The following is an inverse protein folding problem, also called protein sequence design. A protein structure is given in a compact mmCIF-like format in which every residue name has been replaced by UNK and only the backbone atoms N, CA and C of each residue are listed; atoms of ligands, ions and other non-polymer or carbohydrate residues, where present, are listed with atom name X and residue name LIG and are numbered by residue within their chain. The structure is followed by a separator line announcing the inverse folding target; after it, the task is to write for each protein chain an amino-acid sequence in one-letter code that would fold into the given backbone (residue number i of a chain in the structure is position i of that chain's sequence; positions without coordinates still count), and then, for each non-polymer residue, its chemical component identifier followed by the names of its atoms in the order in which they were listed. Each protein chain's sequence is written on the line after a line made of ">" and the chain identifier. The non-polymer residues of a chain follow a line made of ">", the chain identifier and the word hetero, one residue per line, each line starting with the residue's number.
data_IF_397645897354
#
_entry.id   IF_397645897354
#
_cell.length_a   1.000
_cell.length_b   1.000
_cell.length_c   1.000
_cell.angle_alpha   90.00
_cell.angle_beta   90.00
_cell.angle_gamma   90.00
#
_symmetry.space_group_name_H-M   'P 1'
#
loop_
_entity.id
_entity.type
_entity.pdbx_description
1 polymer ?
#
# COMPACT_ATOMS: atom_id res chain seq x y z
N UNK A 1 2.76 -33.52 -2.62
CA UNK A 1 2.63 -32.31 -2.31
C UNK A 1 2.51 -31.67 -0.84
N UNK A 2 1.18 -31.82 -0.19
CA UNK A 2 1.29 -31.82 1.06
C UNK A 2 2.97 -32.73 2.05
N UNK A 3 2.55 -34.12 1.71
CA UNK A 3 3.57 -34.53 2.25
C UNK A 3 5.30 -34.67 2.40
N UNK A 4 5.39 -33.60 1.38
CA UNK A 4 6.84 -33.78 0.76
C UNK A 4 7.07 -32.03 1.84
N UNK A 5 6.09 -31.17 1.53
CA UNK A 5 6.14 -29.79 2.74
C UNK A 5 5.88 -29.86 3.96
N UNK A 6 5.97 -31.10 4.86
CA UNK A 6 5.72 -31.38 6.04
C UNK A 6 4.30 -30.99 6.68
N UNK A 7 3.39 -31.79 5.70
CA UNK A 7 2.25 -30.93 5.97
C UNK A 7 1.93 -31.35 7.56
N UNK A 8 1.25 -30.84 8.52
CA UNK A 8 0.88 -32.00 9.87
C UNK A 8 0.05 -33.03 9.79
N UNK A 9 0.28 -33.79 10.46
CA UNK A 9 -1.01 -34.95 10.17
C UNK A 9 -2.13 -34.99 11.00
N UNK A 10 -3.12 -35.16 10.46
CA UNK A 10 -4.53 -34.54 10.67
C UNK A 10 -5.03 -33.01 10.52
N UNK A 11 -4.77 -32.48 9.13
CA UNK A 11 -4.84 -31.59 8.74
C UNK A 11 -4.96 -31.54 7.50
N UNK A 12 -5.76 -32.47 7.07
CA UNK A 12 -5.87 -32.38 5.78
C UNK A 12 -6.51 -31.12 4.86
N UNK A 13 -6.07 -31.06 3.78
CA UNK A 13 -6.90 -29.76 2.67
C UNK A 13 -8.51 -30.34 2.33
N UNK A 14 -9.14 -29.08 2.41
CA UNK A 14 -10.88 -29.40 2.42
C UNK A 14 -10.80 -29.48 0.64
N UNK A 15 -10.95 -30.76 0.39
CA UNK A 15 -11.79 -30.21 -1.47
C UNK A 15 -12.76 -30.02 -1.89
N UNK A 16 -12.78 -28.80 -2.58
CA UNK A 16 -14.15 -28.37 -3.53
C UNK A 16 -14.14 -28.87 -4.81
N UNK A 17 -15.14 -29.71 -5.46
CA UNK A 17 -15.23 -29.89 -6.88
C UNK A 17 -16.45 -29.10 -7.41
N UNK A 18 -16.15 -27.97 -8.13
CA UNK A 18 -17.31 -26.78 -8.55
C UNK A 18 -17.78 -27.52 -9.41
N UNK A 19 -17.03 -28.59 -10.25
CA UNK A 19 -17.50 -29.12 -11.74
C UNK A 19 -18.72 -30.05 -11.37
N UNK A 20 -18.99 -30.12 -10.34
CA UNK A 20 -20.42 -31.05 -9.97
C UNK A 20 -21.61 -30.81 -10.32
N UNK A 21 -21.64 -29.16 -10.45
CA UNK A 21 -22.71 -28.20 -10.45
C UNK A 21 -22.31 -27.61 -11.96
N UNK A 22 -21.28 -27.38 -11.86
CA UNK A 22 -21.02 -26.59 -13.49
C UNK A 22 -21.25 -27.49 -14.96
N UNK A 23 -20.24 -28.09 -14.31
CA UNK A 23 -19.84 -29.46 -15.47
C UNK A 23 -18.45 -28.53 -15.99
N UNK A 24 -18.33 -29.14 -16.91
CA UNK A 24 -16.63 -29.00 -17.17
C UNK A 24 -16.57 -28.00 -18.92
N UNK A 25 -16.57 -27.28 -18.86
CA UNK A 25 -16.31 -26.10 -19.46
C UNK A 25 -14.95 -25.71 -20.31
N UNK A 26 -14.33 -26.71 -20.53
CA UNK A 26 -13.23 -27.04 -20.82
C UNK A 26 -11.73 -25.48 -20.54
N UNK A 27 -11.50 -24.57 -21.67
CA UNK A 27 -10.90 -23.63 -21.23
C UNK A 27 -10.84 -22.87 -20.43
N UNK A 28 -12.40 -22.34 -19.45
CA UNK A 28 -12.91 -21.52 -18.94
C UNK A 28 -12.75 -22.52 -16.64
N UNK A 29 -12.87 -23.53 -17.07
CA UNK A 29 -12.64 -24.51 -15.86
C UNK A 29 -12.20 -24.07 -14.96
N UNK A 30 -10.80 -23.42 -15.10
CA UNK A 30 -10.11 -22.60 -13.90
C UNK A 30 -10.39 -21.20 -13.25
N UNK A 31 -10.99 -20.65 -14.43
CA UNK A 31 -11.61 -19.62 -14.26
C UNK A 31 -12.90 -19.03 -13.10
N UNK A 32 -13.49 -20.25 -13.62
CA UNK A 32 -14.48 -20.89 -12.27
C UNK A 32 -14.24 -20.93 -11.31
N UNK A 33 -13.28 -21.83 -11.14
CA UNK A 33 -12.68 -22.18 -9.78
C UNK A 33 -12.05 -21.07 -9.03
N UNK A 34 -11.38 -20.36 -9.66
CA UNK A 34 -10.96 -19.10 -9.18
C UNK A 34 -11.87 -17.60 -8.64
N UNK A 35 -12.88 -17.71 -9.70
CA UNK A 35 -14.31 -17.00 -9.15
C UNK A 35 -15.04 -17.38 -7.51
N UNK A 36 -14.74 -19.22 -7.71
CA UNK A 36 -15.42 -19.93 -6.42
C UNK A 36 -14.38 -19.79 -5.06
N UNK A 37 -13.32 -19.45 -5.58
CA UNK A 37 -12.08 -19.55 -4.84
C UNK A 37 -12.14 -18.46 -3.94
N UNK A 38 -12.06 -17.25 -4.52
CA UNK A 38 -12.09 -15.67 -4.40
C UNK A 38 -13.24 -15.79 -3.34
N UNK A 39 -14.62 -16.40 -3.47
CA UNK A 39 -15.84 -16.23 -2.85
C UNK A 39 -15.53 -17.08 -1.58
N UNK A 40 -14.86 -18.08 -1.25
CA UNK A 40 -15.03 -19.13 -0.29
C UNK A 40 -13.65 -18.36 0.68
N UNK A 41 -12.80 -17.34 0.14
CA UNK A 41 -12.19 -16.99 0.85
C UNK A 41 -12.41 -15.46 1.90
N UNK A 42 -12.90 -14.63 1.12
CA UNK A 42 -14.17 -13.77 1.49
C UNK A 42 -15.18 -14.13 2.29
N UNK A 43 -15.86 -15.22 2.19
CA UNK A 43 -17.01 -15.75 3.24
C UNK A 43 -16.62 -16.35 4.33
N UNK A 44 -15.90 -17.22 3.86
CA UNK A 44 -15.45 -18.73 4.93
C UNK A 44 -16.38 -19.58 4.83
N UNK A 45 -16.91 -19.73 3.36
CA UNK A 45 -17.47 -20.72 3.02
C UNK A 45 -17.44 -21.73 2.31
N UNK A 46 -17.07 -23.31 2.40
CA UNK A 46 -16.35 -23.85 1.60
C UNK A 46 -17.83 -25.17 1.40
N UNK A 47 -18.18 -24.94 0.59
CA UNK A 47 -19.09 -25.42 -0.41
C UNK A 47 -18.82 -27.15 -1.16
N UNK A 48 -19.71 -27.88 -0.26
CA UNK A 48 -19.64 -29.57 -0.38
C UNK A 48 -19.71 -29.65 -1.67
N UNK A 49 -19.38 -31.33 -2.11
CA UNK A 49 -20.01 -31.38 -3.29
C UNK A 49 -21.09 -32.48 -3.25
N UNK A 50 -22.48 -32.06 -3.08
CA UNK A 50 -23.89 -32.27 -2.99
C UNK A 50 -23.86 -33.92 -3.72
N UNK A 51 -22.97 -33.88 -5.02
CA UNK A 51 -23.07 -34.91 -6.07
C UNK A 51 -22.22 -36.37 -5.59
N UNK A 52 -21.25 -36.11 -4.53
CA UNK A 52 -20.43 -36.99 -3.63
C UNK A 52 -21.64 -38.01 -2.86
N UNK A 53 -22.16 -38.98 -3.50
CA UNK A 53 -22.97 -39.67 -2.87
C UNK A 53 -21.97 -40.74 -2.08
N UNK A 54 -21.35 -41.57 -2.42
CA UNK A 54 -20.09 -41.88 -1.81
C UNK A 54 -18.18 -41.90 -2.67
N UNK A 55 -17.82 -41.40 -1.34
CA UNK A 55 -16.35 -41.03 -1.96
C UNK A 55 -15.64 -42.55 -2.16
N UNK A 56 -14.91 -42.66 -3.16
CA UNK A 56 -14.37 -44.10 -3.73
C UNK A 56 -13.25 -44.42 -2.83
N UNK A 57 -13.40 -45.71 -2.01
CA UNK A 57 -12.21 -46.09 -1.07
C UNK A 57 -10.85 -46.26 -1.78
N UNK A 58 -10.42 -46.49 -2.94
CA UNK A 58 -8.75 -46.21 -3.26
C UNK A 58 -8.58 -44.43 -2.92
N UNK A 59 -9.54 -43.75 -2.68
CA UNK A 59 -8.66 -42.11 -2.22
C UNK A 59 -8.77 -42.17 -1.13
N UNK A 60 -9.23 -43.35 0.00
CA UNK A 60 -9.06 -43.15 1.41
C UNK A 60 -7.35 -43.03 1.73
N UNK A 61 -6.41 -43.60 1.05
CA UNK A 61 -4.94 -43.59 1.07
C UNK A 61 -4.17 -42.20 0.67
N UNK A 62 -4.83 -41.00 0.67
CA UNK A 62 -5.13 -39.99 0.50
C UNK A 62 -5.23 -38.99 1.45
N UNK A 63 -4.54 -39.62 2.43
CA UNK A 63 -5.20 -39.07 4.22
C UNK A 63 -4.41 -37.39 4.22
N UNK A 64 -4.05 -36.11 3.34
CA UNK A 64 -4.12 -34.81 3.64
C UNK A 64 -5.39 -34.78 2.58
N UNK A 65 -6.46 -34.96 2.28
CA UNK A 65 -7.33 -34.46 1.35
C UNK A 65 -8.77 -35.20 2.10
N UNK A 66 -9.47 -33.76 2.06
CA UNK A 66 -11.21 -34.48 2.80
C UNK A 66 -12.12 -34.14 1.94
N UNK A 67 -12.80 -34.95 1.67
CA UNK A 67 -13.97 -34.66 0.59
C UNK A 67 -15.38 -34.48 0.89
N UNK A 68 -15.85 -33.57 1.43
CA UNK A 68 -16.80 -32.93 2.09
C UNK A 68 -18.44 -33.06 0.93
N UNK A 69 -19.47 -33.53 1.46
CA UNK A 69 -20.42 -33.70 0.68
C UNK A 69 -21.57 -32.18 1.11
N UNK A 70 -21.56 -31.82 2.10
CA UNK A 70 -21.97 -30.66 2.38
C UNK A 70 -21.39 -29.32 2.85
N UNK A 71 -22.12 -28.30 3.08
CA UNK A 71 -21.18 -27.03 3.02
C UNK A 71 -20.56 -26.93 4.43
N UNK A 72 -19.49 -26.01 4.64
CA UNK A 72 -18.91 -25.32 5.94
C UNK A 72 -18.88 -24.70 6.05
N UNK A 73 -19.45 -23.90 7.15
CA UNK A 73 -19.14 -22.40 6.92
C UNK A 73 -18.06 -22.26 8.43
N UNK A 74 -16.78 -21.94 7.81
CA UNK A 74 -15.75 -21.61 8.75
C UNK A 74 -15.68 -20.75 9.57
N UNK A 75 -14.38 -20.20 10.41
CA UNK A 75 -14.07 -19.07 11.05
C UNK A 75 -13.44 -18.42 10.31
N UNK A 76 -13.02 -19.14 9.10
CA UNK A 76 -12.23 -18.23 8.25
C UNK A 76 -11.48 -18.85 7.03
N UNK A 77 -10.76 -18.90 5.69
CA UNK A 77 -9.65 -19.29 5.03
C UNK A 77 -8.86 -18.38 4.34
N UNK A 78 -7.68 -18.81 4.97
CA UNK A 78 -6.67 -18.31 4.58
C UNK A 78 -5.82 -18.32 2.90
N UNK A 79 -6.40 -19.49 2.74
CA UNK A 79 -5.42 -19.84 0.99
C UNK A 79 -6.25 -20.89 0.62
N UNK A 80 -6.45 -20.67 -0.57
CA UNK A 80 -6.80 -22.14 -1.85
C UNK A 80 -5.86 -21.96 -2.85
N UNK A 81 -5.54 -23.56 -2.92
CA UNK A 81 -4.87 -24.29 -4.24
C UNK A 81 -6.19 -24.42 -5.28
N UNK A 82 -6.07 -24.27 -6.32
CA UNK A 82 -6.91 -23.76 -7.52
C UNK A 82 -5.85 -24.90 -8.66
N UNK A 83 -5.86 -26.28 -8.77
CA UNK A 83 -5.61 -27.32 -9.96
C UNK A 83 -5.87 -27.62 -10.34
N UNK A 84 -5.74 -27.70 -12.39
CA UNK A 84 -6.06 -27.57 -13.22
C UNK A 84 -5.16 -28.54 -14.29
N UNK A 85 -5.89 -29.83 -14.99
CA UNK A 85 -5.01 -30.22 -15.91
C UNK A 85 -6.14 -30.43 -17.19
N UNK A 86 -5.23 -30.04 -18.09
CA UNK A 86 -5.88 -30.47 -19.33
C UNK A 86 -4.70 -31.38 -20.66
N UNK A 87 -5.86 -31.56 -21.39
CA UNK A 87 -4.66 -32.27 -22.58
C UNK A 87 -3.41 -31.68 -23.13
N UNK A 88 -2.39 -32.67 -23.61
CA UNK A 88 -1.18 -32.01 -23.91
C UNK A 88 -0.75 -31.73 -23.09
N UNK A 89 -0.65 -32.12 -21.88
CA UNK A 89 0.20 -32.51 -20.44
C UNK A 89 0.43 -30.76 -20.06
N UNK A 90 -0.91 -30.15 -20.30
CA UNK A 90 -1.02 -28.90 -19.10
C UNK A 90 -1.52 -28.43 -18.07
N UNK A 91 -0.80 -28.86 -17.01
CA UNK A 91 -0.96 -28.70 -15.65
C UNK A 91 -0.28 -27.20 -15.30
N UNK A 92 -1.45 -27.46 -14.12
CA UNK A 92 -1.66 -25.69 -13.58
C UNK A 92 -1.71 -25.97 -12.35
N UNK A 93 -1.21 -24.70 -11.46
CA UNK A 93 -1.23 -24.63 -10.04
C UNK A 93 -1.50 -22.99 -9.87
N UNK A 94 -2.58 -22.85 -9.15
CA UNK A 94 -2.41 -21.05 -8.54
C UNK A 94 -2.99 -21.72 -7.05
N UNK A 95 -1.81 -20.28 -6.06
CA UNK A 95 -2.08 -20.29 -4.95
C UNK A 95 -3.42 -19.19 -4.83
N UNK A 96 -4.22 -18.58 -4.07
CA UNK A 96 -4.76 -17.65 -3.76
C UNK A 96 -4.53 -17.23 -1.83
N UNK A 97 -4.10 -16.28 -1.65
CA UNK A 97 -4.56 -16.15 -0.40
C UNK A 97 -5.44 -15.07 0.18
N UNK A 98 -5.81 -15.30 1.14
CA UNK A 98 -6.77 -14.20 1.53
C UNK A 98 -6.51 -12.49 1.78
N UNK A 99 -7.38 -11.75 1.48
CA UNK A 99 -6.84 -10.31 1.28
C UNK A 99 -6.26 -9.46 2.30
N UNK A 100 -6.93 -9.47 3.10
CA UNK A 100 -6.35 -8.97 4.48
C UNK A 100 -5.25 -8.78 4.99
N UNK A 101 -4.18 -10.20 4.53
CA UNK A 101 -2.68 -10.17 4.54
C UNK A 101 -2.05 -9.03 4.10
N UNK A 102 -2.86 -8.45 3.16
CA UNK A 102 -2.35 -7.05 2.26
C UNK A 102 -2.25 -6.15 2.88
N UNK A 103 -3.11 -6.00 4.02
CA UNK A 103 -3.17 -4.57 4.77
C UNK A 103 -2.16 -4.60 6.10
N UNK A 104 -1.96 -5.90 6.09
CA UNK A 104 -0.33 -5.59 7.26
C UNK A 104 0.52 -4.96 6.76
N UNK A 105 1.02 -5.19 5.27
CA UNK A 105 1.93 -4.28 4.92
C UNK A 105 1.81 -2.55 4.91
N UNK A 106 0.85 -2.31 5.02
CA UNK A 106 0.80 -0.76 4.80
C UNK A 106 0.42 0.05 6.06
N UNK A 107 0.78 1.56 6.23
CA UNK A 107 0.43 2.10 7.59
C UNK A 107 -1.29 1.80 7.68
N UNK A 108 -1.70 2.49 9.17
CA UNK A 108 -2.87 2.98 8.90
C UNK A 108 -3.43 4.19 8.30
N UNK A 109 -3.03 5.01 7.75
CA UNK A 109 -3.55 5.81 7.45
C UNK A 109 -3.72 5.93 6.09
N UNK A 110 -2.79 4.89 5.28
CA UNK A 110 -2.71 4.41 3.78
C UNK A 110 -4.06 3.60 3.54
N UNK A 111 -4.30 2.71 5.05
CA UNK A 111 -5.51 2.07 5.04
C UNK A 111 -6.57 2.27 5.08
N UNK A 112 -6.99 3.60 6.22
CA UNK A 112 -7.53 4.35 6.21
C UNK A 112 -8.32 5.48 5.18
N UNK A 113 -7.62 5.87 4.05
CA UNK A 113 -7.40 6.59 2.91
C UNK A 113 -8.39 5.67 1.90
N UNK A 114 -7.24 4.19 1.74
CA UNK A 114 -8.03 3.38 1.04
C UNK A 114 -9.43 2.82 1.14
N UNK A 115 -9.80 2.67 2.39
CA UNK A 115 -11.52 2.32 2.76
C UNK A 115 -12.35 3.55 2.60
N UNK A 116 -11.75 4.26 2.61
CA UNK A 116 -13.02 5.40 2.25
C UNK A 116 -12.95 5.81 0.71
N UNK A 117 -11.71 5.30 0.14
CA UNK A 117 -12.07 5.29 -1.61
C UNK A 117 -12.86 4.57 -1.98
N UNK A 118 -13.04 3.13 -1.21
CA UNK A 118 -13.80 2.04 -1.64
C UNK A 118 -14.86 2.36 -1.53
N UNK A 119 -15.32 2.50 -0.43
CA UNK A 119 -16.67 2.98 0.16
C UNK A 119 -17.15 3.89 -0.44
N UNK A 120 -16.39 4.62 -1.02
CA UNK A 120 -17.27 5.91 -1.99
C UNK A 120 -17.76 5.28 -3.10
N UNK A 121 -16.57 4.59 -3.65
CA UNK A 121 -16.29 3.67 -4.59
C UNK A 121 -17.62 2.61 -5.19
N UNK A 122 -18.09 2.00 -4.16
CA UNK A 122 -18.94 0.79 -4.03
C UNK A 122 -20.03 1.48 -3.86
N UNK A 123 -20.64 2.64 -3.57
CA UNK A 123 -21.40 3.27 -4.04
C UNK A 123 -22.04 3.54 -5.23
N UNK A 124 -21.18 4.75 -5.92
CA UNK A 124 -20.90 4.32 -7.26
C UNK A 124 -21.52 3.22 -8.29
N UNK A 125 -20.62 2.60 -7.80
CA UNK A 125 -20.84 1.06 -8.83
C UNK A 125 -22.76 0.45 -8.50
N UNK A 126 -22.65 0.55 -6.99
CA UNK A 126 -23.95 0.04 -6.67
C UNK A 126 -25.09 0.65 -7.66
N UNK A 127 -25.17 2.03 -7.78
CA UNK A 127 -25.82 3.31 -8.44
C UNK A 127 -25.25 2.60 -10.38
N UNK A 128 -24.98 2.67 -10.57
CA UNK A 128 -24.69 2.07 -12.02
C UNK A 128 -24.79 0.90 -12.49
N UNK A 129 -24.73 -0.06 -11.50
CA UNK A 129 -25.33 -1.64 -11.57
C UNK A 129 -26.88 -1.76 -11.53
N UNK A 130 -27.55 -0.91 -10.24
CA UNK A 130 -28.53 -0.89 -10.91
C UNK A 130 -29.66 -0.27 -11.92
N UNK A 131 -28.96 1.25 -12.09
CA UNK A 131 -29.33 1.82 -13.60
C UNK A 131 -29.46 0.56 -14.98
N UNK A 132 -28.27 0.25 -14.96
CA UNK A 132 -27.69 -0.43 -16.01
C UNK A 132 -28.46 -2.32 -16.19
N UNK A 133 -29.18 -2.46 -14.73
CA UNK A 133 -29.91 -3.92 -14.82
C UNK A 133 -30.89 -3.26 -15.19
N UNK A 134 -31.99 -2.21 -15.07
CA UNK A 134 -33.14 -2.05 -15.15
C UNK A 134 -33.27 -1.40 -16.37
N UNK A 135 -32.57 -1.09 -16.72
CA UNK A 135 -32.48 -0.28 -18.45
C UNK A 135 -31.34 -0.93 -19.50
N UNK A 136 -30.95 -1.76 -19.34
CA UNK A 136 -30.47 -3.00 -20.37
C UNK A 136 -28.77 -2.02 -20.85
N UNK A 137 -28.31 -1.72 -19.55
CA UNK A 137 -27.43 -0.66 -20.21
C UNK A 137 -26.02 -0.71 -19.20
N UNK A 138 -25.73 -1.82 -18.66
CA UNK A 138 -24.82 -2.87 -18.41
C UNK A 138 -23.92 -2.72 -19.20
N UNK A 139 -23.74 -3.05 -20.31
CA UNK A 139 -22.73 -2.80 -21.36
C UNK A 139 -22.68 -1.29 -22.28
N UNK A 140 -21.94 -0.58 -22.51
CA UNK A 140 -21.78 0.37 -23.10
C UNK A 140 -20.72 -0.16 -23.97
N UNK A 141 -20.58 0.32 -25.39
CA UNK A 141 -19.52 0.36 -26.13
C UNK A 141 -19.26 1.63 -26.80
N UNK A 142 -17.79 1.82 -26.32
CA UNK A 142 -16.98 3.12 -26.51
C UNK A 142 -16.80 3.41 -27.85
N UNK A 143 -17.25 4.04 -28.54
CA UNK A 143 -17.27 4.84 -29.59
C UNK A 143 -15.76 5.21 -30.30
N UNK A 144 -15.20 5.69 -29.38
CA UNK A 144 -14.00 6.58 -29.67
C UNK A 144 -12.61 6.47 -28.50
N UNK A 145 -11.92 5.93 -29.03
CA UNK A 145 -10.38 5.93 -27.83
C UNK A 145 -10.23 7.38 -27.16
N UNK A 146 -9.99 7.25 -26.00
CA UNK A 146 -9.60 8.60 -24.83
C UNK A 146 -8.86 9.36 -25.63
N UNK A 147 -7.99 9.32 -26.56
CA UNK A 147 -7.15 10.45 -27.30
C UNK A 147 -7.50 10.39 -29.01
N UNK A 148 -7.75 11.53 -29.79
CA UNK A 148 -7.74 11.43 -31.21
C UNK A 148 -7.10 11.23 -32.03
N UNK A 149 -7.16 10.81 -33.36
CA UNK A 149 -5.88 10.40 -34.40
C UNK A 149 -4.77 11.19 -34.10
N UNK A 150 -4.91 12.75 -34.36
CA UNK A 150 -3.80 13.49 -33.92
C UNK A 150 -2.84 13.47 -32.84
N UNK A 151 -3.54 13.18 -31.58
CA UNK A 151 -2.89 12.86 -30.62
C UNK A 151 -2.55 11.21 -30.37
N UNK A 152 -2.81 10.11 -31.21
CA UNK A 152 -2.40 8.90 -31.13
C UNK A 152 -0.90 8.69 -30.66
N UNK A 153 0.18 8.72 -31.46
CA UNK A 153 1.30 8.99 -31.64
C UNK A 153 2.24 9.47 -30.12
N UNK A 154 1.81 10.53 -29.96
CA UNK A 154 2.30 11.15 -28.51
C UNK A 154 1.55 10.55 -27.56
N UNK A 155 0.35 10.24 -27.31
CA UNK A 155 -0.10 9.23 -26.19
C UNK A 155 0.82 8.07 -26.15
N UNK A 156 1.17 6.99 -27.08
CA UNK A 156 2.38 6.39 -26.98
C UNK A 156 3.43 6.51 -26.70
N UNK A 157 4.03 7.59 -27.11
CA UNK A 157 5.65 7.82 -26.67
C UNK A 157 5.61 8.50 -25.36
N UNK A 158 4.47 9.12 -24.43
CA UNK A 158 4.76 9.43 -23.55
C UNK A 158 3.86 8.61 -22.46
N UNK A 159 5.24 7.65 -21.16
CA UNK A 159 4.79 6.95 -20.57
C UNK A 159 4.49 7.78 -19.25
N UNK A 160 3.72 8.80 -18.77
CA UNK A 160 3.59 9.76 -17.93
C UNK A 160 2.10 10.86 -18.42
N UNK A 161 1.80 10.01 -19.99
CA UNK A 161 0.47 10.92 -20.48
C UNK A 161 -0.60 10.53 -19.75
N UNK A 162 -1.86 10.85 -18.89
CA UNK A 162 -2.45 10.36 -18.66
C UNK A 162 -4.08 10.98 -18.65
N UNK A 163 -5.07 10.41 -18.55
CA UNK A 163 -5.89 11.08 -19.19
C UNK A 163 -6.92 11.94 -18.25
N UNK A 164 -7.55 13.15 -18.33
CA UNK A 164 -8.12 14.34 -17.61
C UNK A 164 -9.77 14.09 -18.12
N UNK A 165 -10.67 14.66 -16.94
CA UNK A 165 -11.75 14.89 -17.39
C UNK A 165 -11.99 16.44 -18.29
N UNK A 166 -12.72 15.89 -19.50
CA UNK A 166 -12.88 17.02 -19.96
C UNK A 166 -14.02 18.08 -19.72
N UNK A 167 -13.57 19.19 -20.02
CA UNK A 167 -14.95 20.15 -19.35
C UNK A 167 -16.41 20.11 -20.08
N UNK A 168 -15.54 19.90 -21.61
CA UNK A 168 -16.98 19.96 -22.51
C UNK A 168 -17.88 18.93 -22.83
N UNK A 169 -17.08 17.46 -22.68
CA UNK A 169 -17.98 16.13 -22.82
C UNK A 169 -18.40 15.52 -21.36
N UNK A 170 -17.16 15.98 -20.50
CA UNK A 170 -17.73 15.44 -19.32
C UNK A 170 -16.47 13.83 -19.71
N UNK A 171 -16.80 13.11 -20.53
CA UNK A 171 -15.30 12.05 -20.48
C UNK A 171 -14.23 11.93 -20.37
N UNK A 172 -13.49 11.04 -19.69
CA UNK A 172 -12.34 10.97 -19.73
C UNK A 172 -11.13 10.98 -20.88
N UNK A 173 -10.87 11.98 -21.85
CA UNK A 173 -9.55 12.05 -22.77
C UNK A 173 -8.17 12.31 -22.63
N UNK A 174 -7.91 12.24 -23.42
CA UNK A 174 -6.33 13.15 -23.18
C UNK A 174 -6.57 14.22 -23.91
N UNK A 175 -5.10 15.18 -23.29
CA UNK A 175 -5.29 16.38 -23.49
C UNK A 175 -3.53 16.87 -23.75
N UNK A 176 -3.33 17.78 -25.14
CA UNK A 176 -2.19 17.92 -25.25
C UNK A 176 -1.22 18.60 -24.21
N UNK A 177 -2.06 19.18 -23.29
CA UNK A 177 -1.26 20.00 -22.27
C UNK A 177 -0.76 19.12 -20.96
N UNK A 178 -1.10 17.59 -21.43
CA UNK A 178 -1.02 16.60 -20.31
C UNK A 178 -0.21 15.63 -21.36
N UNK A 179 0.74 15.89 -22.36
CA UNK A 179 1.52 14.96 -23.33
C UNK A 179 2.89 15.39 -23.01
N UNK A 180 4.21 14.63 -23.03
CA UNK A 180 4.85 15.71 -22.95
C UNK A 180 5.10 16.85 -21.82
N UNK A 181 4.12 16.62 -20.44
CA UNK A 181 4.12 17.95 -19.85
C UNK A 181 5.59 17.63 -18.67
N UNK A 182 6.11 19.14 -18.73
CA UNK A 182 6.83 18.96 -17.15
C UNK A 182 6.02 18.76 -16.33
N UNK A 183 4.76 18.91 -15.75
CA UNK A 183 4.38 18.72 -14.81
C UNK A 183 3.99 17.65 -14.17
N UNK A 184 4.29 16.56 -15.04
CA UNK A 184 4.12 15.07 -14.85
C UNK A 184 5.24 14.45 -14.76
N UNK A 185 6.49 15.23 -14.72
CA UNK A 185 7.74 14.89 -14.82
C UNK A 185 8.62 15.48 -13.25
N UNK A 186 8.25 16.59 -13.06
CA UNK A 186 8.64 17.63 -12.38
C UNK A 186 7.68 17.96 -11.08
N UNK A 187 7.16 17.43 -10.09
CA UNK A 187 6.56 17.20 -9.14
C UNK A 187 6.94 18.25 -7.68
N UNK A 188 5.94 18.20 -7.13
CA UNK A 188 5.78 19.05 -5.63
C UNK A 188 7.02 18.63 -4.92
N UNK A 189 7.48 17.87 -4.46
CA UNK A 189 8.46 17.64 -3.67
C UNK A 189 10.02 17.50 -4.62
N UNK A 190 9.81 17.36 -5.84
CA UNK A 190 11.09 17.58 -5.92
C UNK A 190 11.53 18.56 -6.50
N UNK A 191 10.57 19.85 -6.53
CA UNK A 191 10.88 21.57 -6.54
C UNK A 191 11.59 21.94 -5.08
N UNK A 192 10.86 21.48 -4.31
CA UNK A 192 10.85 21.66 -2.98
C UNK A 192 12.18 21.19 -2.20
N UNK A 193 12.43 20.08 -3.03
CA UNK A 193 13.88 19.51 -2.29
C UNK A 193 15.08 20.09 -3.55
N UNK A 194 14.80 20.71 -4.34
CA UNK A 194 15.73 21.12 -5.74
C UNK A 194 16.10 22.66 -4.97
N UNK A 195 15.04 23.13 -4.46
CA UNK A 195 14.99 24.67 -3.66
C UNK A 195 16.14 24.60 -2.57
N UNK A 196 15.53 23.48 -1.72
CA UNK A 196 16.67 23.45 -0.81
C UNK A 196 18.07 23.13 -0.97
N UNK A 197 18.44 22.47 -1.81
CA UNK A 197 19.76 22.33 -2.43
C UNK A 197 20.19 23.60 -3.15
N UNK A 198 19.45 24.25 -3.75
CA UNK A 198 19.82 25.42 -4.62
C UNK A 198 20.20 26.35 -3.30
N UNK A 199 19.59 26.67 -2.47
CA UNK A 199 20.29 27.60 -1.35
C UNK A 199 20.89 27.26 -0.48
N UNK A 200 21.65 26.14 -0.50
CA UNK A 200 22.45 25.41 0.01
C UNK A 200 23.71 25.96 -0.66
N UNK A 201 23.78 26.26 -1.81
CA UNK A 201 25.32 26.52 -2.87
C UNK A 201 25.79 27.83 -2.40
N UNK A 202 27.34 27.68 -2.72
CA UNK A 202 28.61 28.49 -1.92
C UNK A 202 27.98 29.91 -1.93
N UNK A 203 26.88 30.64 -2.98
CA UNK A 203 26.55 32.05 -2.76
C UNK A 203 25.71 32.38 -1.32
N UNK A 204 25.27 31.40 -1.11
CA UNK A 204 24.02 31.56 0.03
C UNK A 204 25.40 31.14 2.03
N UNK A 205 26.11 30.72 1.45
CA UNK A 205 26.65 29.84 2.67
C UNK A 205 28.19 30.58 3.02
N UNK A 206 28.06 31.51 4.07
CA UNK A 206 29.12 32.28 3.49
C UNK A 206 29.95 31.68 4.85
N UNK A 207 29.61 31.42 5.94
CA UNK A 207 30.15 30.93 7.32
C UNK A 207 29.47 30.73 8.65
N UNK A 208 28.56 29.67 7.71
CA UNK A 208 27.66 28.54 8.83
C UNK A 208 28.08 27.27 8.21
N UNK A 209 28.21 26.25 9.51
CA UNK A 209 28.03 24.51 9.42
C UNK A 209 26.62 24.36 8.51
N UNK A 210 27.31 23.40 7.66
CA UNK A 210 25.65 23.10 7.15
C UNK A 210 25.65 21.25 7.40
N UNK A 211 24.29 21.12 7.43
CA UNK A 211 24.00 19.39 7.79
C UNK A 211 22.76 19.24 7.00
N UNK A 212 23.11 18.02 6.24
CA UNK A 212 21.99 17.57 5.51
C UNK A 212 21.41 15.84 6.00
N UNK A 213 20.03 15.94 5.70
CA UNK A 213 20.50 14.41 6.40
C UNK A 213 19.08 14.06 5.67
N UNK A 214 18.47 13.10 5.33
CA UNK A 214 17.50 12.27 4.64
C UNK A 214 17.29 11.16 5.43
N UNK A 215 15.66 10.68 5.54
CA UNK A 215 15.41 9.69 5.87
C UNK A 215 14.05 9.20 5.39
N UNK A 216 14.21 7.67 5.15
CA UNK A 216 13.17 6.71 4.05
C UNK A 216 12.05 7.34 5.14
N UNK A 217 10.43 7.06 4.92
CA UNK A 217 9.75 7.11 5.31
C UNK A 217 9.19 5.66 6.12
N UNK A 218 9.83 4.50 5.60
CA UNK A 218 9.59 3.18 6.25
C UNK A 218 10.56 2.90 6.94
N UNK A 219 11.53 3.38 7.52
CA UNK A 219 12.31 3.72 8.73
C UNK A 219 11.55 4.43 10.10
N UNK A 220 10.51 4.93 10.25
CA UNK A 220 9.72 5.40 11.18
C UNK A 220 8.57 4.41 11.21
N UNK A 221 8.80 4.01 12.65
CA UNK A 221 7.32 3.10 13.31
C UNK A 221 6.62 3.89 13.98
N UNK A 222 5.65 4.19 13.61
CA UNK A 222 4.64 5.37 14.20
C UNK A 222 3.83 4.43 15.75
N UNK A 223 4.26 3.81 15.41
CA UNK A 223 3.83 2.43 16.65
C UNK A 223 4.53 1.71 17.37
N UNK A 224 6.07 2.60 17.26
CA UNK A 224 6.80 2.40 17.93
C UNK A 224 6.68 3.74 19.38
N UNK A 225 6.06 3.53 20.50
CA UNK A 225 6.21 4.92 21.50
C UNK A 225 7.45 4.78 22.27
N UNK A 226 7.95 3.73 22.24
CA UNK A 226 9.67 4.05 22.64
C UNK A 226 10.37 5.28 21.68
N UNK A 227 10.17 4.85 20.67
CA UNK A 227 11.41 5.81 19.98
C UNK A 227 10.68 7.24 20.05
N UNK A 228 9.60 7.10 19.39
CA UNK A 228 8.11 8.52 19.25
C UNK A 228 8.87 9.45 20.67
N UNK A 229 8.47 8.68 22.26
CA UNK A 229 8.46 9.14 23.39
C UNK A 229 9.93 9.52 23.22
N UNK A 230 10.76 9.10 22.91
CA UNK A 230 12.00 9.20 23.50
C UNK A 230 13.17 10.45 22.74
N UNK A 231 12.35 10.65 21.46
CA UNK A 231 13.10 11.87 20.30
C UNK A 231 11.88 12.62 20.29
N UNK A 232 10.69 13.32 20.37
CA UNK A 232 10.21 13.82 20.19
C UNK A 232 9.34 14.73 21.14
N UNK A 233 9.14 16.01 21.16
CA UNK A 233 8.40 16.83 22.06
C UNK A 233 7.03 16.59 21.87
N UNK A 234 5.99 16.80 23.14
CA UNK A 234 4.61 16.69 23.23
C UNK A 234 4.27 17.29 21.92
N UNK A 235 4.47 18.76 21.58
CA UNK A 235 4.19 19.51 20.66
C UNK A 235 4.65 19.33 19.22
N UNK A 236 5.38 18.57 19.10
CA UNK A 236 5.95 17.66 17.21
C UNK A 236 5.15 16.95 17.41
N UNK A 237 4.70 15.93 18.42
CA UNK A 237 3.81 14.14 18.55
C UNK A 237 2.23 15.11 17.99
N UNK A 238 2.01 16.04 18.83
CA UNK A 238 0.69 16.84 18.35
C UNK A 238 0.85 17.16 16.92
N UNK A 239 1.88 17.69 16.65
CA UNK A 239 1.57 18.67 15.04
C UNK A 239 1.59 17.39 14.11
N UNK A 240 2.43 16.22 14.17
CA UNK A 240 2.49 15.21 13.59
C UNK A 240 1.40 14.48 13.16
N UNK A 241 0.88 13.96 14.31
CA UNK A 241 -0.46 12.89 14.12
C UNK A 241 -1.44 13.50 13.85
N UNK A 242 -1.54 15.22 13.52
CA UNK A 242 -2.94 15.69 13.19
C UNK A 242 -2.58 16.12 11.82
N UNK A 243 -1.26 15.10 10.85
CA UNK A 243 -1.38 15.40 9.30
C UNK A 243 -2.14 14.06 8.25
N UNK A 244 -1.88 14.37 6.95
CA UNK A 244 -2.65 13.68 6.22
C UNK A 244 -1.79 12.36 5.71
N UNK A 245 -0.23 12.34 6.36
CA UNK A 245 0.53 10.94 6.49
C UNK A 245 1.27 11.28 7.79
N UNK A 246 1.09 10.74 8.81
CA UNK A 246 1.46 10.67 10.09
C UNK A 246 2.85 10.40 10.23
N UNK A 247 3.44 8.80 9.51
CA UNK A 247 4.80 8.99 9.36
C UNK A 247 5.74 9.42 8.32
N UNK A 248 4.99 9.82 7.26
CA UNK A 248 5.82 10.99 6.58
C UNK A 248 6.03 12.17 7.32
N UNK A 249 5.39 12.95 8.35
CA UNK A 249 5.68 14.22 9.18
C UNK A 249 6.61 13.98 9.70
N UNK A 250 6.61 12.69 10.82
CA UNK A 250 7.58 12.43 11.79
C UNK A 250 9.04 12.06 11.04
N UNK A 251 9.14 11.73 9.51
CA UNK A 251 10.24 11.29 9.10
C UNK A 251 10.54 12.62 8.78
N UNK A 252 9.59 13.81 7.91
CA UNK A 252 10.21 14.96 7.92
C UNK A 252 10.63 15.90 9.37
N UNK A 253 10.04 15.62 10.59
CA UNK A 253 10.64 16.27 11.87
C UNK A 253 11.92 15.59 11.98
N UNK A 254 11.94 14.21 12.14
CA UNK A 254 13.51 13.65 12.10
C UNK A 254 14.67 14.25 11.24
N UNK A 255 14.73 13.98 10.32
CA UNK A 255 15.50 14.34 9.26
C UNK A 255 15.83 16.07 9.83
N UNK A 256 14.83 17.00 10.05
CA UNK A 256 15.45 18.10 10.92
C UNK A 256 16.20 18.08 11.73
N UNK A 257 16.05 17.52 12.53
CA UNK A 257 16.37 17.15 13.96
C UNK A 257 18.19 16.83 13.46
N UNK A 258 18.30 16.05 12.83
CA UNK A 258 19.70 15.05 12.53
C UNK A 258 19.99 16.07 11.54
N UNK A 259 19.31 17.00 10.93
CA UNK A 259 20.63 18.63 9.85
C UNK A 259 20.52 18.90 10.91
N UNK A 260 19.91 19.44 11.92
CA UNK A 260 20.17 20.49 12.99
C UNK A 260 20.88 19.92 13.86
N UNK A 261 21.77 18.36 14.15
CA UNK A 261 22.77 18.21 14.60
C UNK A 261 23.55 17.87 14.36
N UNK A 262 23.91 17.82 12.82
CA UNK A 262 24.94 18.03 12.09
C UNK A 262 25.51 19.34 11.49
N UNK A 263 24.78 20.17 11.71
CA UNK A 263 25.27 21.89 11.25
C UNK A 263 25.73 22.10 12.57
N UNK A 264 25.74 21.83 14.15
CA UNK A 264 25.94 21.85 14.89
C UNK A 264 27.43 21.85 15.27
N UNK A 265 27.78 20.69 14.34
CA UNK A 265 29.76 20.48 14.03
C UNK A 265 30.01 19.40 15.96
N UNK A 266 28.90 19.29 16.77
CA UNK A 266 29.36 18.34 17.74
C UNK A 266 29.95 17.22 17.33
N UNK A 267 30.18 16.19 18.40
CA UNK A 267 30.58 15.06 18.44
C UNK A 267 29.44 14.51 19.20
N UNK A 268 28.88 13.41 18.54
CA UNK A 268 27.64 12.37 19.03
C UNK A 268 28.21 12.34 20.80
N UNK A 269 26.65 12.17 21.12
CA UNK A 269 26.69 11.73 22.37
C UNK A 269 26.00 10.02 22.81
N UNK A 270 26.56 8.76 21.58
CA UNK A 270 26.02 8.04 21.05
C UNK A 270 25.23 7.31 20.08
N UNK A 271 25.41 6.53 19.36
CA UNK A 271 23.75 6.41 18.19
C UNK A 271 22.90 5.90 18.43
N UNK A 272 22.70 6.40 19.55
CA UNK A 272 20.87 6.15 20.45
C UNK A 272 20.86 7.23 21.22
N UNK A 273 21.56 8.35 21.44
CA UNK A 273 21.03 9.58 22.54
C UNK A 273 19.70 10.33 21.90
N UNK A 274 19.29 10.97 22.82
CA UNK A 274 17.98 11.22 22.38
C UNK A 274 18.01 12.68 21.56
N UNK A 275 17.32 12.83 20.78
CA UNK A 275 16.88 14.02 20.00
C UNK A 275 15.63 15.10 20.32
N UNK A 276 15.37 15.19 21.48
CA UNK A 276 14.06 15.59 22.11
C UNK A 276 14.81 16.75 22.46
N UNK A 277 15.86 16.94 22.55
CA UNK A 277 16.48 18.76 23.14
C UNK A 277 16.53 19.55 22.19
N UNK A 278 16.70 18.80 20.81
CA UNK A 278 16.42 20.00 19.45
C UNK A 278 14.88 20.17 19.22
N UNK A 279 14.18 20.86 19.42
CA UNK A 279 12.79 21.04 19.42
C UNK A 279 12.53 21.86 18.14
N UNK A 280 11.68 21.07 16.59
CA UNK A 280 11.21 21.73 15.61
C UNK A 280 9.71 22.02 15.56
N UNK A 281 9.49 23.24 15.77
CA UNK A 281 8.28 23.98 16.16
C UNK A 281 7.51 24.24 14.84
N UNK A 282 6.65 23.08 14.20
CA UNK A 282 5.69 23.63 12.95
C UNK A 282 4.20 24.32 12.60
N UNK A 283 4.12 25.51 12.47
CA UNK A 283 2.75 25.75 12.29
C UNK A 283 2.49 25.91 10.77
N UNK A 284 1.04 24.94 11.34
CA UNK A 284 0.32 25.13 9.86
C UNK A 284 0.13 26.54 8.97
N UNK A 285 0.28 26.17 7.53
CA UNK A 285 0.54 27.56 6.24
C UNK A 285 1.24 28.42 6.34
N UNK A 286 2.18 28.52 7.35
CA UNK A 286 3.49 29.43 6.97
C UNK A 286 4.86 29.02 6.62
N UNK A 287 4.98 29.46 5.90
CA UNK A 287 6.65 29.39 4.78
C UNK A 287 7.72 29.96 6.13
N UNK A 288 7.22 30.00 7.58
CA UNK A 288 7.95 30.99 8.19
C UNK A 288 9.14 29.68 8.72
N UNK A 289 10.40 30.43 9.14
CA UNK A 289 11.35 29.65 9.48
C UNK A 289 11.30 28.80 10.49
N UNK A 290 11.99 27.38 10.37
CA UNK A 290 11.51 26.32 11.77
C UNK A 290 12.54 27.64 12.54
N UNK A 291 11.80 27.75 13.59
CA UNK A 291 11.99 28.12 15.09
C UNK A 291 12.54 26.73 15.95
N UNK A 292 13.55 26.52 15.73
CA UNK A 292 14.31 25.52 16.56
C UNK A 292 14.42 26.26 17.70
N UNK A 293 14.26 25.57 18.82
CA UNK A 293 14.59 25.56 20.23
C UNK A 293 15.60 24.66 20.86
N UNK A 294 16.76 24.97 20.47
CA UNK A 294 17.83 24.25 21.33
C UNK A 294 17.45 24.43 23.12
N UNK A 295 17.06 23.41 23.45
CA UNK A 295 17.07 23.38 25.28
C UNK A 295 18.49 23.53 25.95
N UNK A 296 18.83 24.86 26.28
CA UNK A 296 20.52 23.49 26.77
C UNK A 296 20.43 23.03 28.33
N UNK A 297 20.44 21.78 27.85
CA UNK A 297 20.48 21.05 29.45
C UNK A 297 22.14 20.36 29.67
N UNK A 298 22.66 21.01 30.48
CA UNK A 298 23.86 20.78 31.06
C UNK A 298 25.35 21.03 30.18
N UNK A 299 26.04 22.49 30.23
CA UNK A 299 27.33 22.71 30.13
C UNK A 299 28.02 21.72 30.83
N UNK A 300 29.04 20.88 30.79
CA UNK A 300 29.76 20.08 31.97
C UNK A 300 30.16 21.59 32.72
N UNK A 301 29.75 20.84 34.00
CA UNK A 301 30.16 21.76 35.14
C UNK A 301 31.99 22.15 35.05
N UNK A 302 32.33 23.32 35.18
CA UNK A 302 33.36 23.82 35.50
C UNK A 302 33.78 22.90 36.49
N UNK A 303 35.04 22.20 35.97
CA UNK A 303 36.10 21.73 36.90
C UNK A 303 37.01 23.12 37.16
N UNK A 304 36.16 22.86 38.74
CA UNK A 304 37.42 23.96 39.58
C UNK A 304 38.06 22.95 40.48
N UNK A 305 39.27 23.15 40.18
CA UNK A 305 39.94 22.83 41.43
C UNK A 305 41.18 22.32 41.01
N UNK A 306 42.78 22.69 41.99
CA UNK A 306 42.93 23.80 43.07
C UNK A 306 44.49 23.99 42.93
N UNK A 307 44.83 25.35 42.88
CA UNK A 307 46.23 26.38 43.25
C UNK A 307 46.79 26.35 41.75
#
# INVERSE_FOLDING_TARGET
>A
MMKHLGRSEGNPVIGVFQKFLTGHPKGAAGAWMMNGALQILNSGIIPGNRNADNVDKILEQFEYVLYPSKTLKTDGVRAVSITSFGFGQKGGQAIVVHPDYLYGAITEDRYNEYVAKVSAREKSAYKFFHNGMIYNKLFVSKEHAPYTDELEEDVYLDPLARVSKDKKSGSLTFNSKNIQSKDSYINANTIETAKMIENMTKEKVSNGGVGVDVELITSINVENDTFIERNFTPQEIEYCNAQPSVQSSFAGTWSAKEAVFKSLGVKSLGGGAALKDIEIVRVNKTLRPLNCTVTPKRQPRKLVLPM
#
